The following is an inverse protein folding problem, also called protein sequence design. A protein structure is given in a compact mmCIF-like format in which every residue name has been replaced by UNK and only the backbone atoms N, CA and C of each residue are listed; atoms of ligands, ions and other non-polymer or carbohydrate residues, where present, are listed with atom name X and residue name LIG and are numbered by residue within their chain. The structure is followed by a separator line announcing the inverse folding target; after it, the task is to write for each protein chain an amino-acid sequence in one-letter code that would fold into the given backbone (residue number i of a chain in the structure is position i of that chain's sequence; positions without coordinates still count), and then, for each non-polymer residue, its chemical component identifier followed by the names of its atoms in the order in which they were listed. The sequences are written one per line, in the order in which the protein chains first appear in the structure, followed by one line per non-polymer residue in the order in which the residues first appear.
data_IF_996698460229
#
_entry.id   IF_996698460229
#
_cell.length_a   1.000
_cell.length_b   1.000
_cell.length_c   1.000
_cell.angle_alpha   90.00
_cell.angle_beta   90.00
_cell.angle_gamma   90.00
#
_symmetry.space_group_name_H-M   'P 1'
#
loop_
_entity.id
_entity.type
_entity.pdbx_description
1 polymer ?
#
# COMPACT_ATOMS: atom_id res chain seq x y z
N UNK A 1 3.78 14.81 -6.89
CA UNK A 1 5.30 14.39 -6.49
C UNK A 1 4.85 13.08 -5.40
N UNK A 2 4.68 12.17 -4.91
CA UNK A 2 4.72 10.97 -3.82
C UNK A 2 5.04 10.99 -3.05
N UNK A 3 6.70 11.68 -2.84
CA UNK A 3 7.70 10.74 -1.86
C UNK A 3 7.36 11.21 -0.38
N UNK A 4 7.24 9.98 -0.17
CA UNK A 4 6.75 9.91 1.45
C UNK A 4 7.69 9.19 2.45
N UNK A 5 8.87 8.13 1.81
CA UNK A 5 9.93 7.37 2.25
C UNK A 5 9.28 6.24 1.67
N UNK A 6 10.27 5.03 1.65
CA UNK A 6 10.46 3.97 1.05
C UNK A 6 9.20 3.02 1.24
N UNK A 7 8.83 3.03 2.72
CA UNK A 7 7.73 2.02 3.39
C UNK A 7 6.92 2.48 2.94
N UNK A 8 6.52 3.74 3.39
CA UNK A 8 5.03 4.42 3.06
C UNK A 8 4.86 4.44 1.54
N UNK A 9 6.01 4.57 0.66
CA UNK A 9 5.56 4.89 -0.79
C UNK A 9 5.21 3.41 -1.40
N UNK A 10 6.06 2.30 -0.78
CA UNK A 10 5.91 1.06 -1.24
C UNK A 10 4.49 0.36 -0.89
N UNK A 11 3.85 0.71 0.72
CA UNK A 11 2.62 1.04 1.16
C UNK A 11 1.73 1.51 0.41
N UNK A 12 1.77 2.40 -0.41
CA UNK A 12 0.90 2.95 -1.07
C UNK A 12 0.79 2.89 -2.76
N UNK A 13 1.91 1.78 -3.37
CA UNK A 13 1.99 1.23 -4.47
C UNK A 13 1.04 -0.17 -3.85
N UNK A 14 1.17 -0.80 -2.72
CA UNK A 14 0.74 -2.23 -2.84
C UNK A 14 -1.05 -1.53 -2.72
N UNK A 15 -1.33 -0.67 -1.81
CA UNK A 15 -2.93 -0.49 -1.22
C UNK A 15 -3.37 0.15 -2.78
N UNK A 16 -2.70 1.02 -3.62
CA UNK A 16 -3.44 1.14 -5.16
C UNK A 16 -3.28 -0.10 -6.22
N UNK A 17 -2.16 -0.95 -6.06
CA UNK A 17 -2.74 -2.59 -6.70
C UNK A 17 -3.83 -3.40 -5.95
N UNK A 18 -3.82 -3.26 -4.76
CA UNK A 18 -5.06 -4.07 -4.06
C UNK A 18 -6.45 -3.65 -4.45
N UNK A 19 -6.72 -1.95 -4.69
CA UNK A 19 -7.90 -1.33 -5.41
C UNK A 19 -7.96 -1.29 -6.80
N UNK A 20 -6.93 -2.45 -7.66
CA UNK A 20 -6.82 -2.78 -9.16
C UNK A 20 -6.23 -1.28 -9.74
N UNK A 21 -5.68 -0.58 -8.94
CA UNK A 21 -4.55 0.58 -10.38
C UNK A 21 -3.00 -0.19 -10.10
N UNK A 22 -3.25 -0.26 -10.95
CA UNK A 22 -1.72 -0.81 -11.61
C UNK A 22 -0.67 0.15 -11.50
N UNK A 23 0.25 0.30 -10.87
CA UNK A 23 1.62 1.12 -10.66
C UNK A 23 2.61 0.94 -10.09
N UNK A 24 3.71 1.45 -10.62
CA UNK A 24 5.03 0.83 -10.58
C UNK A 24 5.89 2.12 -10.12
N UNK A 25 7.02 1.84 -8.58
CA UNK A 25 7.77 2.95 -8.54
C UNK A 25 9.05 3.54 -9.43
N UNK A 26 8.41 4.31 -9.55
CA UNK A 26 9.25 5.11 -10.51
C UNK A 26 10.73 5.99 -9.33
N UNK A 27 11.34 5.36 -8.30
CA UNK A 27 12.30 5.97 -7.52
C UNK A 27 11.66 7.62 -6.41
N UNK A 28 11.52 8.14 -7.37
CA UNK A 28 10.55 9.58 -6.08
C UNK A 28 9.14 9.80 -6.24
N UNK A 29 8.70 8.84 -7.44
CA UNK A 29 7.16 8.96 -7.45
C UNK A 29 6.78 7.87 -7.71
N UNK A 30 5.28 7.46 -7.49
CA UNK A 30 4.56 5.84 -8.13
C UNK A 30 4.22 6.55 -9.61
N UNK A 31 4.66 5.89 -10.09
CA UNK A 31 4.05 5.59 -11.74
C UNK A 31 2.69 5.15 -11.97
N UNK A 32 1.55 5.34 -12.43
CA UNK A 32 0.25 5.13 -12.43
C UNK A 32 0.09 5.13 -13.99
N UNK A 33 -0.23 4.02 -15.02
CA UNK A 33 -0.33 3.69 -16.43
C UNK A 33 -2.17 3.73 -15.87
N UNK A 34 -2.91 4.80 -16.32
CA UNK A 34 -4.33 5.59 -15.74
C UNK A 34 -4.17 6.85 -15.69
N UNK A 35 -5.48 7.46 -16.46
CA UNK A 35 -6.35 8.57 -16.89
C UNK A 35 -6.35 9.03 -14.99
N UNK A 36 -6.10 10.75 -14.81
CA UNK A 36 -6.55 11.67 -13.58
C UNK A 36 -7.73 10.97 -12.90
N UNK A 37 -8.80 10.46 -13.70
CA UNK A 37 -10.11 10.69 -13.21
C UNK A 37 -10.03 9.18 -12.31
N UNK A 38 -9.41 8.12 -13.12
CA UNK A 38 -9.51 6.73 -12.89
C UNK A 38 -8.20 6.43 -11.37
N UNK A 39 -6.86 7.27 -11.52
CA UNK A 39 -6.43 7.54 -10.28
C UNK A 39 -6.80 8.37 -8.83
N UNK A 40 -7.40 9.22 -9.46
CA UNK A 40 -8.20 9.87 -8.19
C UNK A 40 -9.57 9.01 -7.30
N UNK A 41 -10.11 7.93 -8.38
CA UNK A 41 -10.92 7.07 -8.02
C UNK A 41 -10.43 6.16 -7.02
N UNK A 42 -8.99 5.37 -7.73
CA UNK A 42 -8.52 4.52 -6.71
C UNK A 42 -7.76 4.92 -5.22
N UNK A 43 -7.38 6.45 -5.71
CA UNK A 43 -6.89 7.06 -4.18
C UNK A 43 -8.04 6.96 -3.17
N UNK A 44 -9.27 7.57 -3.54
CA UNK A 44 -10.45 7.80 -3.18
C UNK A 44 -10.40 6.30 -2.29
N UNK A 45 -10.67 4.77 -2.90
CA UNK A 45 -11.31 3.78 -2.40
C UNK A 45 -9.87 3.48 -1.60
N UNK A 46 -8.50 3.68 -1.44
CA UNK A 46 -7.41 3.45 -0.58
C UNK A 46 -7.32 4.20 0.68
N UNK A 47 -8.22 5.77 0.41
CA UNK A 47 -8.08 6.67 1.77
C UNK A 47 -9.29 5.82 2.41
N UNK A 48 -10.14 5.03 2.24
CA UNK A 48 -11.34 4.39 3.06
C UNK A 48 -11.05 3.55 3.35
N UNK A 49 -9.95 2.78 3.08
CA UNK A 49 -9.26 1.44 3.94
C UNK A 49 -9.31 1.48 5.45
N UNK A 50 -9.57 0.56 6.13
CA UNK A 50 -8.69 0.39 7.78
C UNK A 50 -7.46 -0.15 7.78
N UNK A 51 -6.42 0.69 8.22
CA UNK A 51 -5.36 0.38 8.70
C UNK A 51 -5.03 -0.77 9.70
N UNK A 52 -5.80 -0.99 10.12
CA UNK A 52 -5.79 -2.14 11.09
C UNK A 52 -6.11 -3.61 10.47
N UNK A 53 -6.98 -3.13 9.17
CA UNK A 53 -7.38 -4.51 8.39
C UNK A 53 -6.43 -5.34 7.77
N UNK A 54 -5.27 -5.72 7.92
CA UNK A 54 -3.74 -6.32 7.36
C UNK A 54 -4.57 -7.43 6.84
N UNK A 55 -5.41 -8.36 7.57
CA UNK A 55 -5.81 -9.71 6.71
C UNK A 55 -6.49 -9.63 5.59
N UNK A 56 -7.28 -8.52 5.70
CA UNK A 56 -7.94 -8.47 3.75
C UNK A 56 -6.57 -7.43 3.17
N UNK A 57 -5.90 -6.73 3.86
CA UNK A 57 -5.35 -5.49 2.25
C UNK A 57 -3.86 -6.84 1.94
N UNK A 58 -3.19 -7.11 2.76
CA UNK A 58 -2.04 -8.17 2.73
C UNK A 58 -2.74 -9.69 2.31
N UNK A 59 -4.03 -9.84 1.71
CA UNK A 59 -4.67 -11.50 1.82
C UNK A 59 -3.73 -11.94 0.00
N UNK A 60 -3.81 -11.19 -0.88
CA UNK A 60 -3.38 -11.14 -2.35
C UNK A 60 -1.84 -11.14 -2.45
N UNK A 61 -1.27 -10.18 -1.14
CA UNK A 61 0.41 -10.05 -1.22
C UNK A 61 1.28 -11.28 -1.30
N UNK A 62 1.86 -11.40 -2.30
CA UNK A 62 3.23 -12.29 -2.07
C UNK A 62 4.66 -11.91 -1.39
N UNK A 63 4.89 -12.99 -1.74
CA UNK A 63 6.96 -12.81 -1.25
C UNK A 63 6.87 -11.90 0.13
N UNK A 64 5.70 -12.03 1.19
CA UNK A 64 6.33 -11.48 2.40
C UNK A 64 7.38 -11.37 3.26
N UNK A 65 8.28 -12.96 2.75
CA UNK A 65 9.45 -13.36 3.89
C UNK A 65 10.71 -12.30 3.77
N UNK A 66 10.79 -11.72 4.80
CA UNK A 66 11.53 -10.62 4.94
C UNK A 66 13.12 -11.03 6.11
N UNK A 67 12.61 -11.49 7.03
CA UNK A 67 13.46 -12.67 7.92
C UNK A 67 13.56 -13.96 7.73
N UNK A 68 14.81 -14.46 8.45
CA UNK A 68 15.42 -15.97 7.93
C UNK A 68 14.39 -16.63 8.83
N UNK A 69 13.59 -16.40 9.62
CA UNK A 69 12.59 -17.47 10.60
C UNK A 69 10.87 -16.96 9.94
N UNK A 70 11.19 -16.31 9.09
CA UNK A 70 9.58 -15.63 8.28
C UNK A 70 8.88 -17.40 8.13
N UNK A 71 9.53 -18.22 7.74
CA UNK A 71 8.90 -19.25 7.09
C UNK A 71 8.32 -19.80 8.04
N UNK A 72 8.49 -19.89 9.34
CA UNK A 72 8.03 -20.72 10.21
C UNK A 72 6.61 -19.95 11.23
N UNK A 73 6.47 -18.78 10.81
CA UNK A 73 4.89 -17.92 10.80
C UNK A 73 3.78 -18.45 10.48
N UNK A 74 2.62 -18.35 10.77
CA UNK A 74 1.35 -18.78 11.03
C UNK A 74 1.21 -17.56 9.37
N UNK A 75 0.33 -17.80 8.61
CA UNK A 75 -0.17 -16.51 7.93
C UNK A 75 -0.29 -15.33 8.49
N UNK A 76 -1.01 -15.26 9.43
CA UNK A 76 -1.71 -14.16 9.85
C UNK A 76 -0.80 -13.08 10.55
N UNK A 77 0.50 -14.17 11.50
CA UNK A 77 1.34 -13.18 11.97
C UNK A 77 2.28 -13.06 11.37
N UNK A 78 2.92 -13.67 10.07
CA UNK A 78 3.81 -13.24 8.34
C UNK A 78 3.09 -11.92 8.40
N UNK A 79 1.82 -11.59 7.88
CA UNK A 79 1.47 -10.80 7.71
C UNK A 79 1.77 -9.48 8.42
N UNK A 80 1.48 -9.68 9.80
CA UNK A 80 1.50 -8.68 10.76
C UNK A 80 3.43 -8.35 10.96
N UNK A 81 3.96 -9.20 10.95
CA UNK A 81 5.45 -8.84 10.91
C UNK A 81 6.07 -8.06 9.49
N UNK A 82 5.40 -8.40 8.63
CA UNK A 82 5.64 -7.93 7.25
C UNK A 82 5.22 -6.34 7.24
N UNK A 83 4.53 -6.36 7.45
CA UNK A 83 3.70 -4.95 7.93
C UNK A 83 4.40 -4.00 8.99
N UNK A 84 4.67 -4.88 9.95
CA UNK A 84 5.53 -3.75 11.13
C UNK A 84 7.05 -3.41 10.43
N UNK A 85 7.59 -4.55 9.90
CA UNK A 85 8.87 -4.07 8.95
C UNK A 85 8.90 -3.30 7.55
N UNK A 86 8.07 -3.56 6.79
CA UNK A 86 8.36 -3.25 5.24
C UNK A 86 7.27 -1.87 5.20
N UNK A 87 5.66 -1.86 5.67
CA UNK A 87 4.87 -1.04 5.29
C UNK A 87 4.76 0.14 6.52
N UNK A 88 4.19 1.38 6.07
CA UNK A 88 3.60 2.45 6.45
C UNK A 88 2.43 3.01 5.93
N UNK A 89 1.39 2.07 6.00
CA UNK A 89 -0.10 1.70 5.65
C UNK A 89 -0.98 3.02 6.00
N UNK A 90 -0.52 3.49 7.39
CA UNK A 90 -1.25 4.97 8.07
C UNK A 90 -0.67 5.59 7.22
N UNK A 91 0.53 5.91 7.05
CA UNK A 91 1.13 7.00 5.94
C UNK A 91 0.51 7.12 4.31
N UNK A 92 0.37 5.88 3.80
CA UNK A 92 -0.16 5.89 2.62
C UNK A 92 -1.77 6.07 2.49
N UNK A 93 -2.42 5.85 3.56
CA UNK A 93 -3.97 5.88 3.35
C UNK A 93 -4.11 7.97 3.75
N UNK A 94 -3.34 8.26 4.45
CA UNK A 94 -3.69 9.86 4.99
C UNK A 94 -3.30 10.50 3.39
N UNK A 95 -1.81 9.73 3.02
CA UNK A 95 -1.93 10.81 1.28
C UNK A 95 -2.51 10.42 0.66
N UNK A 96 -3.00 9.24 0.42
CA UNK A 96 -4.94 9.34 -0.24
C UNK A 96 -5.94 10.03 -0.24
N UNK A 97 -6.00 10.00 1.15
CA UNK A 97 -6.93 11.28 1.53
C UNK A 97 -7.14 12.95 1.37
N UNK A 98 -5.71 12.85 1.50
CA UNK A 98 -5.46 14.15 1.53
C UNK A 98 -5.67 14.99 -0.39
N UNK A 99 -5.35 13.80 -1.41
CA UNK A 99 -4.96 13.95 -3.29
C UNK A 99 -6.79 13.75 -3.12
N UNK A 100 -7.71 12.63 -2.43
CA UNK A 100 -9.17 12.56 -2.86
C UNK A 100 -9.59 13.76 -2.70
N UNK A 101 -9.59 14.77 -1.77
CA UNK A 101 -10.24 15.50 -1.71
C UNK A 101 -9.96 17.05 -1.65
N UNK A 102 -9.09 16.83 -3.21
CA UNK A 102 -8.60 18.04 -3.93
C UNK A 102 -9.97 18.26 -5.06
N UNK A 103 -10.36 18.99 -4.77
CA UNK A 103 -11.46 19.83 -6.25
C UNK A 103 -11.33 20.54 -6.92
#
# INVERSE_FOLDING_TARGET
MSWLGDHANYALRLLLNHVGLSCDNAGLAIEVDADIGRTQMALKEVGSLDAADLDSILSEVENMLREKWDWALPQSLLMKSFASISLDISTAILFAQSYSAEK
#
